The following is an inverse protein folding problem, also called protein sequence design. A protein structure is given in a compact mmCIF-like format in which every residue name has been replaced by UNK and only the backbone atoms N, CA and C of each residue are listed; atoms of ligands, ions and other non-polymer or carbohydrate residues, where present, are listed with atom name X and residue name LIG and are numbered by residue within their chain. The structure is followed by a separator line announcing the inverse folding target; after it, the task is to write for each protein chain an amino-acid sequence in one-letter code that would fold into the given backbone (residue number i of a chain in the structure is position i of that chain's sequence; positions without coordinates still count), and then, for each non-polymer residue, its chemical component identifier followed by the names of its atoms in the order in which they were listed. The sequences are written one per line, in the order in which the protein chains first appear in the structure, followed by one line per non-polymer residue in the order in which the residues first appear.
data_IF_783443899294
#
_entry.id   IF_783443899294
#
_cell.length_a   1.000
_cell.length_b   1.000
_cell.length_c   1.000
_cell.angle_alpha   90.00
_cell.angle_beta   90.00
_cell.angle_gamma   90.00
#
_symmetry.space_group_name_H-M   'P 1'
#
loop_
_entity.id
_entity.type
_entity.pdbx_description
1 polymer ?
#
# COMPACT_ATOMS: atom_id res chain seq x y z
N UNK A 1 0.97 -8.10 0.50
CA UNK A 1 -0.89 -7.38 0.08
C UNK A 1 -1.58 -7.10 -1.38
N UNK A 2 -2.26 -6.71 -1.86
CA UNK A 2 -2.42 -5.87 -3.28
C UNK A 2 -3.73 -5.43 -2.90
N UNK A 3 -3.89 -3.71 -3.16
CA UNK A 3 -4.77 -3.44 -3.62
C UNK A 3 -5.52 -2.41 -4.43
N UNK A 4 -6.61 -2.81 -5.63
CA UNK A 4 -7.02 -2.11 -6.17
C UNK A 4 -7.81 -1.44 -5.71
N UNK A 5 -7.53 0.33 -6.77
CA UNK A 5 -8.28 1.44 -6.23
C UNK A 5 -8.69 2.36 -7.53
N UNK A 6 -9.88 1.65 -7.46
CA UNK A 6 -10.74 2.39 -9.29
C UNK A 6 -10.66 4.11 -8.65
N UNK A 7 -10.49 4.36 -9.75
CA UNK A 7 -10.80 5.96 -9.78
C UNK A 7 -9.42 6.56 -9.49
N UNK A 8 -8.94 6.08 -8.87
CA UNK A 8 -7.43 6.57 -8.40
C UNK A 8 -6.66 7.31 -9.50
N UNK A 9 -6.02 8.61 -9.43
CA UNK A 9 -5.25 9.34 -10.03
C UNK A 9 -3.94 9.55 -9.95
N UNK A 10 -2.82 9.71 -11.06
CA UNK A 10 -1.35 9.83 -10.58
C UNK A 10 -0.91 10.50 -9.34
N UNK A 11 -2.18 12.17 -10.09
CA UNK A 11 -2.06 13.31 -8.89
C UNK A 11 -2.25 13.05 -7.72
N UNK A 12 -3.51 12.16 -7.18
CA UNK A 12 -3.84 11.82 -6.11
C UNK A 12 -3.02 10.97 -5.47
N UNK A 13 -2.52 9.94 -5.89
CA UNK A 13 -1.20 9.31 -5.48
C UNK A 13 -0.38 9.53 -4.92
N UNK A 14 0.56 10.54 -6.00
CA UNK A 14 1.35 10.93 -5.45
C UNK A 14 1.23 12.20 -4.35
N UNK A 15 0.48 12.79 -4.54
CA UNK A 15 -0.01 13.31 -3.33
C UNK A 15 -0.26 12.75 -1.86
N UNK A 16 -0.87 11.67 -1.96
CA UNK A 16 -0.81 11.12 -0.57
C UNK A 16 0.63 10.17 -0.66
N UNK A 17 1.23 10.06 -1.22
CA UNK A 17 1.96 8.84 -1.18
C UNK A 17 3.59 9.96 -0.53
N UNK A 18 3.23 11.26 -0.59
CA UNK A 18 4.23 12.21 -0.40
C UNK A 18 4.20 12.25 1.65
N UNK A 19 3.07 12.12 1.50
CA UNK A 19 2.74 12.06 3.08
C UNK A 19 2.80 11.35 3.78
N UNK A 20 2.43 9.99 3.39
CA UNK A 20 2.58 9.20 3.84
C UNK A 20 4.03 8.51 3.98
N UNK A 21 5.15 8.11 2.63
CA UNK A 21 5.80 8.00 3.08
C UNK A 21 6.38 7.69 4.21
N UNK A 22 6.62 9.25 5.10
CA UNK A 22 7.89 8.81 5.93
C UNK A 22 7.36 8.39 7.27
N UNK A 23 6.02 8.28 7.34
CA UNK A 23 5.09 7.13 8.38
C UNK A 23 4.85 5.97 8.35
N UNK A 24 5.16 5.38 7.05
CA UNK A 24 5.52 4.15 5.86
C UNK A 24 6.36 3.42 6.46
N UNK A 25 7.46 4.11 6.22
CA UNK A 25 8.94 3.53 6.09
C UNK A 25 9.56 3.26 7.60
N UNK A 26 8.59 4.13 8.57
CA UNK A 26 8.82 3.27 10.10
C UNK A 26 7.64 2.56 10.61
N UNK A 27 6.94 2.39 9.82
CA UNK A 27 5.71 1.63 10.35
C UNK A 27 5.77 0.03 10.34
N UNK A 28 5.71 -0.46 12.01
CA UNK A 28 6.16 -1.83 12.13
C UNK A 28 6.19 -2.58 11.02
N UNK A 29 6.72 -3.87 10.80
CA UNK A 29 6.67 -4.74 9.95
C UNK A 29 6.38 -4.51 8.20
N UNK A 30 6.85 -2.94 8.09
CA UNK A 30 7.02 -2.80 6.88
C UNK A 30 8.08 -2.93 6.24
N UNK A 31 8.29 -3.53 5.18
CA UNK A 31 9.41 -4.35 4.25
C UNK A 31 9.50 -3.10 2.64
N UNK A 32 8.03 -3.46 2.36
CA UNK A 32 8.47 -2.70 0.79
C UNK A 32 6.96 -2.66 0.40
N UNK A 33 7.24 -1.43 -1.02
CA UNK A 33 5.81 -0.94 -1.89
C UNK A 33 6.47 -0.69 -3.00
N UNK A 34 5.14 -0.94 -3.59
CA UNK A 34 5.29 -0.81 -5.37
C UNK A 34 3.74 -0.63 -5.44
N UNK A 35 3.60 0.93 -6.83
CA UNK A 35 2.66 1.38 -7.40
C UNK A 35 2.62 1.51 -8.38
N UNK A 36 1.24 1.33 -9.28
CA UNK A 36 1.34 1.78 -10.85
C UNK A 36 -0.17 1.80 -11.33
N UNK A 37 -0.01 2.55 -12.65
CA UNK A 37 -1.60 2.72 -13.16
C UNK A 37 -1.88 1.17 -13.25
N UNK A 38 -3.12 0.54 -13.29
CA UNK A 38 -3.86 -0.56 -13.71
C UNK A 38 -5.16 -0.40 -14.32
N UNK A 39 -5.63 -0.85 -15.33
CA UNK A 39 -6.99 -0.87 -15.66
C UNK A 39 -7.37 0.76 -15.94
N UNK A 40 -8.73 1.23 -15.35
CA UNK A 40 -9.28 2.91 -15.30
C UNK A 40 -8.10 3.15 -13.87
N UNK A 41 -7.85 2.72 -13.26
CA UNK A 41 -7.54 2.97 -11.55
C UNK A 41 -6.03 3.02 -11.39
N UNK A 42 -5.48 1.93 -10.31
CA UNK A 42 -3.95 2.10 -9.92
C UNK A 42 -4.18 0.94 -9.01
N UNK A 43 -3.27 0.32 -9.21
CA UNK A 43 -2.99 -0.47 -8.19
C UNK A 43 -1.51 -0.79 -7.42
N UNK A 44 -1.76 -0.91 -5.79
CA UNK A 44 -0.65 -1.05 -5.51
C UNK A 44 -0.17 -2.29 -4.77
N UNK A 45 0.66 -2.57 -4.15
CA UNK A 45 1.39 -3.96 -3.87
C UNK A 45 2.33 -3.30 -2.40
N UNK A 46 2.04 -4.41 -0.92
CA UNK A 46 2.85 -4.37 -0.13
C UNK A 46 3.68 -5.03 0.55
N UNK A 47 4.40 -4.79 1.00
CA UNK A 47 5.13 -6.35 1.40
C UNK A 47 5.42 -5.92 3.30
N UNK A 48 5.01 -6.90 3.89
CA UNK A 48 4.49 -6.76 5.45
C UNK A 48 5.34 -7.73 6.24
N UNK A 49 6.02 -8.05 7.52
CA UNK A 49 6.35 -8.82 7.98
C UNK A 49 5.24 -9.66 8.71
N UNK A 50 3.73 -9.24 8.70
CA UNK A 50 2.49 -9.71 9.29
C UNK A 50 1.52 -9.24 8.78
N UNK A 51 0.38 -10.34 8.42
CA UNK A 51 -0.84 -9.35 7.88
C UNK A 51 -1.79 -8.66 8.94
N UNK A 52 -1.53 -8.72 10.24
CA UNK A 52 -1.38 -7.48 11.62
C UNK A 52 -0.89 -6.67 11.39
N UNK A 53 -0.08 -6.54 10.83
CA UNK A 53 0.68 -5.27 10.86
C UNK A 53 0.23 -4.78 9.55
N UNK A 54 -0.14 -4.95 8.74
CA UNK A 54 -0.19 -4.72 7.42
C UNK A 54 -1.92 -4.05 7.72
N UNK A 55 -2.69 -4.23 8.56
CA UNK A 55 -4.03 -4.34 8.75
C UNK A 55 -4.29 -2.89 9.80
N UNK A 56 -3.58 -3.11 10.69
CA UNK A 56 -3.27 -1.62 11.71
C UNK A 56 -2.32 -0.50 11.09
N UNK A 57 -2.09 -0.87 10.44
CA UNK A 57 -1.19 0.75 9.19
C UNK A 57 -2.74 1.06 8.45
N UNK A 58 -2.90 0.00 7.78
CA UNK A 58 -4.64 0.22 7.02
C UNK A 58 -5.85 1.56 7.47
N UNK A 59 -5.43 0.53 8.99
CA UNK A 59 -7.05 0.98 10.03
C UNK A 59 -6.51 2.76 10.32
N UNK A 60 -4.85 2.52 10.24
CA UNK A 60 -5.02 3.64 11.30
C UNK A 60 -4.64 5.22 10.14
N UNK A 61 -4.15 4.97 8.84
CA UNK A 61 -3.19 5.77 8.16
C UNK A 61 -3.89 6.20 6.79
N UNK A 62 -4.48 4.73 6.80
CA UNK A 62 -4.99 4.69 5.04
C UNK A 62 -6.35 5.17 5.41
N UNK A 63 -6.93 4.16 5.87
CA UNK A 63 -9.29 4.70 5.78
C UNK A 63 -9.51 6.09 6.15
N UNK A 64 -8.73 6.49 7.12
CA UNK A 64 -9.40 7.22 7.71
C UNK A 64 -9.30 8.70 6.70
N UNK A 65 -8.27 8.70 6.05
CA UNK A 65 -7.93 9.52 4.95
C UNK A 65 -8.37 9.12 3.41
N UNK A 66 -9.07 8.40 3.18
CA UNK A 66 -9.19 7.89 1.70
C UNK A 66 -10.64 8.91 1.31
N UNK A 67 -10.05 9.76 0.05
CA UNK A 67 -11.40 10.11 -0.20
C UNK A 67 -12.73 9.89 -0.39
N UNK A 68 -13.98 10.53 -0.20
CA UNK A 68 -15.00 10.36 -0.47
C UNK A 68 -15.25 9.29 -1.88
N UNK A 69 -15.34 8.34 -1.65
CA UNK A 69 -15.93 6.89 -3.08
C UNK A 69 -14.64 6.38 -3.30
N UNK A 70 -13.35 6.95 -2.91
CA UNK A 70 -12.76 5.60 -3.00
C UNK A 70 -12.54 4.36 -2.41
N UNK A 71 -12.50 3.52 -2.80
CA UNK A 71 -12.81 2.37 -1.78
C UNK A 71 -11.75 1.16 -2.46
N UNK A 72 -10.62 0.75 -1.58
CA UNK A 72 -9.22 -0.03 -2.27
C UNK A 72 -10.15 -1.12 -1.82
N UNK A 73 -9.39 -2.23 -2.98
CA UNK A 73 -10.19 -3.86 -3.04
C UNK A 73 -8.75 -4.31 -2.07
N UNK A 74 -8.48 -4.91 -1.30
CA UNK A 74 -7.25 -5.73 -0.67
C UNK A 74 -8.00 -7.11 -0.87
N UNK A 75 -6.14 -7.60 -1.15
CA UNK A 75 -6.28 -9.35 -1.18
C UNK A 75 -4.71 -8.76 -0.60
N UNK A 76 -5.10 -10.38 0.46
CA UNK A 76 -3.71 -10.13 1.38
C UNK A 76 -3.62 -12.05 1.48
N UNK A 77 -2.46 -11.94 0.92
CA UNK A 77 -1.51 -12.93 0.15
C UNK A 77 -0.57 -13.53 1.18
N UNK A 78 -0.42 -14.88 1.72
CA UNK A 78 0.77 -15.28 2.74
C UNK A 78 1.70 -15.54 1.39
N UNK A 79 3.17 -15.17 2.08
CA UNK A 79 4.30 -14.92 1.29
C UNK A 79 5.13 -16.15 1.58
N UNK A 80 5.44 -17.16 0.70
CA UNK A 80 5.99 -18.58 0.77
C UNK A 80 7.53 -18.13 0.95
N UNK A 81 7.92 -16.91 -0.59
CA UNK A 81 9.26 -16.96 -0.23
C UNK A 81 9.44 -15.61 -0.77
N UNK A 82 10.68 -14.73 -0.72
CA UNK A 82 11.28 -13.38 -1.19
C UNK A 82 12.17 -13.02 -1.35
N UNK A 83 12.87 -12.52 -2.51
CA UNK A 83 13.97 -12.44 -2.86
C UNK A 83 14.12 -11.02 -3.08
N UNK A 84 15.16 -10.82 -2.77
CA UNK A 84 15.85 -8.93 -2.97
C UNK A 84 17.02 -8.72 -3.95
N UNK A 85 16.53 -8.38 -4.99
CA UNK A 85 18.00 -7.90 -5.52
C UNK A 85 18.87 -6.95 -5.06
N UNK A 86 18.85 -6.26 -4.41
CA UNK A 86 20.10 -5.59 -3.49
C UNK A 86 20.36 -5.45 -2.61
N UNK A 87 20.35 -6.77 -1.89
CA UNK A 87 19.98 -7.62 -0.46
C UNK A 87 21.91 -7.12 0.06
N UNK A 88 22.46 -5.85 0.70
CA UNK A 88 23.53 -6.09 1.22
C UNK A 88 23.79 -6.01 2.67
#
# INVERSE_FOLDING_TARGET
MTADVPGQTLEGYDHMIAALSPVLKQAKGFIAQGAGPAGDGWRVFEIWESQADATEFFAKYIHPNLPEGVKPKRTILELHNLIMANER
#
